data_IF_272845007985
#
_entry.id   IF_272845007985
#
_cell.length_a   1.000
_cell.length_b   1.000
_cell.length_c   1.000
_cell.angle_alpha   90.00
_cell.angle_beta   90.00
_cell.angle_gamma   90.00
#
_symmetry.space_group_name_H-M   'P 1'
#
loop_
_entity.id
_entity.type
_entity.pdbx_description
1 polymer ?
#
# COMPACT_ATOMS: atom_id res chain seq x y z
N UNK A 1 -11.91 -44.45 17.66
CA UNK A 1 -13.48 -43.84 18.08
C UNK A 1 -12.55 -42.40 18.48
N UNK A 2 -13.10 -41.35 17.93
CA UNK A 2 -12.67 -40.16 18.07
C UNK A 2 -13.06 -39.49 18.96
N UNK A 3 -12.42 -38.98 20.36
CA UNK A 3 -13.00 -38.77 21.81
C UNK A 3 -13.81 -37.14 21.27
N UNK A 4 -14.87 -37.48 22.00
CA UNK A 4 -15.94 -36.35 21.66
C UNK A 4 -15.36 -34.88 22.33
N UNK A 5 -14.66 -34.87 23.17
CA UNK A 5 -13.69 -33.73 23.44
C UNK A 5 -12.69 -33.22 22.58
N UNK A 6 -12.12 -34.14 21.79
CA UNK A 6 -10.85 -33.58 20.85
C UNK A 6 -11.68 -33.29 19.68
N UNK A 7 -12.64 -33.80 19.55
CA UNK A 7 -13.25 -33.01 18.04
C UNK A 7 -14.33 -31.47 18.49
N UNK A 8 -14.83 -31.62 19.96
CA UNK A 8 -15.40 -30.07 20.04
C UNK A 8 -13.78 -29.53 20.23
N UNK A 9 -12.82 -29.86 20.89
CA UNK A 9 -11.64 -28.40 20.87
C UNK A 9 -10.86 -28.16 19.73
N UNK A 10 -11.45 -29.54 18.67
CA UNK A 10 -10.81 -29.33 17.41
C UNK A 10 -11.54 -28.21 16.43
N UNK A 11 -12.44 -28.08 16.51
CA UNK A 11 -14.02 -27.54 16.09
C UNK A 11 -14.05 -26.13 16.87
N UNK A 12 -13.52 -25.40 18.18
CA UNK A 12 -13.41 -24.19 18.61
C UNK A 12 -12.10 -23.63 18.28
N UNK A 13 -11.15 -24.30 17.60
CA UNK A 13 -9.69 -23.98 17.41
C UNK A 13 -10.05 -23.68 15.68
N UNK A 14 -10.60 -24.17 14.90
CA UNK A 14 -11.12 -23.68 13.74
C UNK A 14 -11.49 -22.42 13.61
N UNK A 15 -12.97 -22.48 14.44
CA UNK A 15 -13.96 -21.67 14.23
C UNK A 15 -13.05 -20.19 14.67
N UNK A 16 -12.11 -20.43 16.27
CA UNK A 16 -11.75 -19.26 16.33
C UNK A 16 -10.68 -18.93 14.90
N UNK A 17 -9.74 -19.85 14.54
CA UNK A 17 -8.55 -18.99 13.71
C UNK A 17 -10.07 -18.20 12.47
N UNK A 18 -10.43 -19.16 12.27
CA UNK A 18 -11.41 -18.01 11.37
C UNK A 18 -11.92 -17.07 11.45
N UNK A 19 -12.42 -16.48 12.65
CA UNK A 19 -13.12 -15.05 13.14
C UNK A 19 -11.23 -14.06 13.27
N UNK A 20 -10.69 -14.73 13.63
CA UNK A 20 -9.49 -13.79 13.59
C UNK A 20 -8.77 -13.68 12.99
N UNK A 21 -9.06 -14.67 11.90
CA UNK A 21 -8.38 -14.51 10.39
C UNK A 21 -9.56 -13.27 9.39
N UNK A 22 -10.74 -13.39 9.58
CA UNK A 22 -11.76 -12.20 8.98
C UNK A 22 -11.54 -10.99 9.42
N UNK A 23 -11.23 -10.87 10.65
CA UNK A 23 -10.94 -9.40 11.62
C UNK A 23 -9.60 -8.78 10.91
N UNK A 24 -8.68 -9.47 11.18
CA UNK A 24 -7.08 -8.94 10.65
C UNK A 24 -7.18 -8.84 9.19
N UNK A 25 -8.09 -9.56 8.65
CA UNK A 25 -8.05 -9.34 6.93
C UNK A 25 -9.11 -8.25 6.90
N UNK A 26 -9.98 -7.84 7.11
CA UNK A 26 -10.54 -6.29 7.40
C UNK A 26 -10.13 -5.14 8.09
N UNK A 27 -9.43 -5.46 8.52
CA UNK A 27 -9.14 -4.11 9.38
C UNK A 27 -7.48 -3.62 8.40
N UNK A 28 -7.04 -4.74 7.79
CA UNK A 28 -5.79 -4.67 6.82
C UNK A 28 -6.19 -3.66 5.81
N UNK A 29 -7.52 -3.90 4.96
CA UNK A 29 -8.07 -3.77 3.83
C UNK A 29 -8.32 -2.44 4.36
N UNK A 30 -9.24 -2.11 5.29
CA UNK A 30 -9.83 -1.05 5.37
C UNK A 30 -8.83 0.19 5.79
N UNK A 31 -7.87 -0.43 7.04
CA UNK A 31 -6.58 0.94 7.21
C UNK A 31 -5.90 1.01 5.53
N UNK A 32 -6.08 0.11 4.97
CA UNK A 32 -5.23 -0.14 3.33
C UNK A 32 -5.90 0.94 2.25
N UNK A 33 -7.59 0.74 2.11
CA UNK A 33 -8.29 1.51 1.21
C UNK A 33 -8.28 3.45 1.97
N UNK A 34 -8.21 3.76 3.17
CA UNK A 34 -8.10 5.17 4.30
C UNK A 34 -7.09 5.41 3.81
N UNK A 35 -6.16 4.63 3.57
CA UNK A 35 -4.66 5.50 3.24
C UNK A 35 -4.46 5.55 2.26
N UNK A 36 -4.98 4.93 1.13
CA UNK A 36 -4.94 5.47 -0.51
C UNK A 36 -5.76 6.76 -0.73
N UNK A 37 -6.92 6.84 0.00
CA UNK A 37 -7.89 8.03 -0.08
C UNK A 37 -8.12 9.65 0.65
N UNK A 38 -6.66 8.77 1.72
CA UNK A 38 -6.22 9.89 2.00
C UNK A 38 -4.82 11.10 1.44
N UNK A 39 -3.81 9.91 1.01
CA UNK A 39 -3.13 10.02 0.23
C UNK A 39 -3.33 10.99 -0.87
N UNK A 40 -4.41 10.34 -1.89
CA UNK A 40 -5.04 10.97 -3.15
C UNK A 40 -5.09 12.47 -3.07
N UNK A 41 -6.18 12.61 -1.58
CA UNK A 41 -6.60 14.06 -1.38
C UNK A 41 -5.76 15.01 -0.97
N UNK A 42 -4.83 14.85 -0.09
CA UNK A 42 -3.44 15.57 0.27
C UNK A 42 -2.57 15.57 -0.84
N UNK A 43 -2.22 14.98 -1.72
CA UNK A 43 -1.63 15.17 -2.70
C UNK A 43 -2.42 15.90 -4.40
N UNK A 44 -4.01 16.09 -4.44
CA UNK A 44 -4.65 16.73 -4.96
C UNK A 44 -4.30 18.34 -4.64
N UNK A 45 -4.25 18.52 -3.26
CA UNK A 45 -3.85 19.79 -2.78
C UNK A 45 -2.75 20.39 -2.62
N UNK A 46 -1.77 19.75 -2.20
CA UNK A 46 -0.75 19.97 -2.57
C UNK A 46 -0.24 20.49 -3.94
N UNK A 47 -0.50 19.46 -5.02
CA UNK A 47 -0.39 19.76 -6.42
C UNK A 47 -0.76 20.88 -6.81
N UNK A 48 -1.84 21.37 -6.35
CA UNK A 48 -2.80 22.68 -6.46
C UNK A 48 -2.23 23.94 -6.25
N UNK A 49 -2.01 23.50 -5.26
CA UNK A 49 -1.12 24.90 -4.52
C UNK A 49 0.27 24.82 -5.14
N UNK A 50 0.78 24.25 -5.60
CA UNK A 50 2.60 24.38 -5.84
C UNK A 50 2.09 24.88 -6.97
N UNK A 51 1.30 23.99 -8.14
CA UNK A 51 1.02 24.60 -9.78
C UNK A 51 0.49 25.97 -9.44
N UNK A 52 -0.43 26.71 -8.73
CA UNK A 52 -0.67 28.23 -8.11
C UNK A 52 0.46 28.89 -8.21
N UNK A 53 1.09 28.52 -7.36
CA UNK A 53 2.36 29.10 -6.36
C UNK A 53 3.20 29.54 -7.51
N UNK A 54 3.50 28.29 -8.02
CA UNK A 54 4.72 28.37 -9.54
C UNK A 54 4.13 29.18 -11.01
N UNK A 55 3.09 29.28 -10.95
CA UNK A 55 2.78 30.28 -11.78
C UNK A 55 2.16 31.47 -11.49
N UNK A 56 2.21 32.11 -10.39
CA UNK A 56 1.50 33.27 -9.92
C UNK A 56 3.10 34.12 -9.73
N UNK A 57 4.18 33.46 -9.74
CA UNK A 57 5.68 33.66 -9.74
C UNK A 57 6.54 33.98 -10.97
N UNK A 58 5.54 33.73 -12.01
CA UNK A 58 5.75 33.81 -13.65
C UNK A 58 6.97 32.42 -13.97
N UNK A 59 7.05 31.44 -12.59
CA UNK A 59 8.28 30.84 -13.38
C UNK A 59 8.25 29.51 -13.99
N UNK A 60 6.88 28.84 -13.46
CA UNK A 60 6.29 27.82 -14.93
C UNK A 60 5.02 28.10 -15.01
N UNK A 61 5.04 28.09 -16.44
CA UNK A 61 3.46 28.22 -16.95
C UNK A 61 3.10 26.34 -16.51
N UNK A 62 1.40 26.11 -16.70
CA UNK A 62 0.22 25.61 -16.06
C UNK A 62 0.86 23.90 -16.54
N UNK A 63 1.15 24.47 -18.23
CA UNK A 63 1.21 23.38 -19.15
C UNK A 63 2.74 22.72 -18.79
N UNK A 64 3.87 23.47 -18.65
CA UNK A 64 5.20 22.62 -18.51
C UNK A 64 5.08 21.75 -16.87
N UNK A 65 4.65 22.99 -15.86
CA UNK A 65 4.70 22.04 -14.32
C UNK A 65 4.15 20.55 -15.28
N UNK A 66 2.75 20.89 -15.22
CA UNK A 66 2.02 19.08 -15.06
C UNK A 66 2.87 17.68 -16.33
N UNK A 67 3.78 18.85 -17.46
CA UNK A 67 4.89 17.88 -18.04
C UNK A 67 5.96 17.26 -17.49
N UNK A 68 6.44 18.04 -16.75
CA UNK A 68 7.66 18.16 -15.73
C UNK A 68 7.59 16.50 -14.48
N UNK A 69 6.21 17.16 -14.03
CA UNK A 69 5.30 16.33 -12.53
C UNK A 69 5.25 14.61 -13.45
N UNK A 70 4.97 14.78 -14.92
CA UNK A 70 4.09 13.43 -15.42
C UNK A 70 5.02 11.94 -14.78
N UNK A 71 5.88 11.84 -14.53
CA UNK A 71 7.05 10.82 -14.32
C UNK A 71 6.72 10.35 -13.12
N UNK A 72 6.27 11.57 -11.98
CA UNK A 72 6.11 11.30 -10.42
C UNK A 72 4.69 10.94 -11.18
N UNK A 73 3.54 11.12 -11.40
CA UNK A 73 2.47 11.09 -11.42
C UNK A 73 2.25 9.48 -12.23
N UNK A 74 3.08 8.92 -12.99
CA UNK A 74 2.40 7.29 -13.24
C UNK A 74 3.59 6.88 -12.28
N UNK A 75 4.58 6.98 -11.26
CA UNK A 75 4.76 6.26 -10.31
C UNK A 75 4.04 6.44 -9.21
N UNK A 76 2.93 7.28 -8.89
CA UNK A 76 2.01 7.41 -8.34
C UNK A 76 0.85 6.12 -8.07
N UNK A 77 0.69 6.51 -9.43
CA UNK A 77 -0.62 5.92 -10.47
C UNK A 77 -0.11 3.96 -9.85
N UNK A 78 0.98 4.08 -10.77
CA UNK A 78 1.47 2.33 -10.32
C UNK A 78 1.45 2.11 -8.55
N UNK A 79 2.09 2.79 -7.83
CA UNK A 79 2.22 2.47 -6.94
C UNK A 79 1.15 2.28 -6.05
N UNK A 80 -0.20 2.83 -6.43
CA UNK A 80 -1.51 2.81 -6.08
C UNK A 80 -2.28 1.02 -6.40
N UNK A 81 -1.74 1.04 -8.08
CA UNK A 81 -2.31 -0.19 -8.25
C UNK A 81 -1.58 -1.27 -7.38
N UNK A 82 -0.88 -1.36 -7.36
CA UNK A 82 0.13 -2.21 -6.56
C UNK A 82 -0.41 -2.81 -5.40
N UNK A 83 -0.72 -1.56 -4.42
CA UNK A 83 -1.43 -1.52 -3.04
C UNK A 83 -3.00 -2.42 -3.72
N UNK A 84 -3.44 -1.85 -4.50
CA UNK A 84 -4.94 -2.61 -4.72
C UNK A 84 -4.99 -3.98 -5.22
N UNK A 85 -3.43 -4.10 -6.25
CA UNK A 85 -3.89 -5.40 -6.30
C UNK A 85 -3.44 -6.37 -5.24
N UNK A 86 -2.68 -6.10 -4.66
CA UNK A 86 -2.21 -7.01 -2.60
C UNK A 86 -3.80 -6.93 -2.10
N UNK A 87 -4.53 -5.97 -2.08
CA UNK A 87 -5.98 -6.31 -1.33
C UNK A 87 -6.43 -7.09 -2.11
N UNK A 88 -6.80 -7.18 -3.20
CA UNK A 88 -7.80 -7.89 -4.03
C UNK A 88 -7.19 -9.40 -3.87
N UNK A 89 -5.60 -9.50 -4.15
CA UNK A 89 -4.68 -10.86 -3.78
C UNK A 89 -5.08 -11.73 -2.03
N UNK A 90 -4.94 -10.42 -1.30
CA UNK A 90 -5.00 -11.08 0.41
C UNK A 90 -7.02 -11.40 0.46
N UNK A 91 -7.66 -10.76 -0.15
CA UNK A 91 -9.54 -11.10 -0.10
C UNK A 91 -9.36 -12.34 -1.25
N UNK A 92 -8.69 -12.60 -1.58
CA UNK A 92 -9.09 -13.89 -2.76
C UNK A 92 -8.01 -14.90 -1.54
N UNK A 93 -7.04 -14.98 -1.30
CA UNK A 93 -6.53 -15.76 -0.24
C UNK A 93 -7.26 -15.96 0.85
N UNK A 94 -8.26 -15.35 1.39
CA UNK A 94 -8.71 -14.68 2.94
C UNK A 94 -9.69 -16.43 2.36
N UNK A 95 -10.44 -15.83 1.06
CA UNK A 95 -11.98 -16.73 0.44
C UNK A 95 -11.54 -18.25 0.25
N UNK A 96 -9.81 -18.51 -0.19
CA UNK A 96 -9.47 -19.93 -0.61
C UNK A 96 -9.26 -20.52 0.93
N UNK A 97 -8.55 -19.99 1.82
CA UNK A 97 -8.15 -20.62 3.02
C UNK A 97 -9.34 -20.99 4.12
N UNK A 98 -10.58 -19.55 4.18
CA UNK A 98 -11.69 -20.07 4.24
C UNK A 98 -12.66 -21.28 3.33
N UNK A 99 -12.24 -21.35 2.35
CA UNK A 99 -12.98 -22.92 1.93
C UNK A 99 -12.02 -24.36 2.41
N UNK A 100 -10.54 -23.90 2.53
CA UNK A 100 -9.82 -24.49 3.29
C UNK A 100 -10.51 -25.26 4.71
N UNK A 101 -10.93 -24.69 5.40
CA UNK A 101 -10.96 -24.52 7.10
C UNK A 101 -12.45 -25.14 7.12
N UNK A 102 -13.66 -24.87 6.33
CA UNK A 102 -14.70 -25.65 5.95
C UNK A 102 -14.13 -27.16 5.26
N UNK A 103 -13.51 -27.52 4.67
CA UNK A 103 -13.28 -28.79 4.39
C UNK A 103 -12.53 -29.45 5.90
N UNK A 104 -11.42 -28.63 6.56
CA UNK A 104 -10.95 -28.87 7.69
C UNK A 104 -11.91 -29.48 8.31
N UNK A 105 -13.01 -28.84 8.95
CA UNK A 105 -14.10 -29.26 10.13
C UNK A 105 -14.60 -30.67 9.42
N UNK A 106 -15.06 -31.07 7.72
CA UNK A 106 -15.92 -31.90 7.44
C UNK A 106 -14.55 -32.88 7.36
N UNK A 107 -13.89 -33.43 7.70
CA UNK A 107 -13.00 -34.22 7.61
C UNK A 107 -12.25 -34.53 8.48
N UNK A 108 -11.68 -33.79 9.50
CA UNK A 108 -11.09 -33.74 10.58
C UNK A 108 -9.94 -33.67 10.35
N UNK A 109 -9.29 -32.67 9.24
CA UNK A 109 -7.89 -32.22 8.93
C UNK A 109 -7.30 -31.34 9.79
N UNK A 110 -6.62 -31.96 10.57
CA UNK A 110 -5.98 -30.84 11.47
C UNK A 110 -4.63 -29.66 11.33
N UNK A 111 -4.06 -30.45 9.86
CA UNK A 111 -2.84 -30.04 9.81
C UNK A 111 -3.05 -28.48 8.87
N UNK A 112 -4.48 -28.61 8.30
CA UNK A 112 -5.18 -27.25 7.63
C UNK A 112 -5.27 -26.16 8.34
N UNK A 113 -5.68 -26.48 9.42
CA UNK A 113 -5.53 -25.25 10.45
C UNK A 113 -4.35 -24.11 10.82
N UNK A 114 -3.00 -25.01 10.98
CA UNK A 114 -1.62 -24.65 11.01
C UNK A 114 -1.48 -23.82 10.15
N UNK A 115 -1.42 -24.28 8.49
CA UNK A 115 -1.67 -24.00 7.00
C UNK A 115 -2.45 -22.46 7.28
N UNK A 116 -3.89 -22.78 7.54
CA UNK A 116 -4.54 -21.79 7.32
C UNK A 116 -3.49 -20.36 7.90
N UNK A 117 -3.39 -20.61 9.50
CA UNK A 117 -2.87 -19.42 10.08
C UNK A 117 -1.84 -18.91 9.47
N UNK A 118 -0.60 -19.90 9.11
CA UNK A 118 0.86 -19.76 8.65
C UNK A 118 0.90 -18.62 7.32
N UNK A 119 -0.07 -18.95 6.54
CA UNK A 119 -0.82 -18.48 5.43
C UNK A 119 -1.27 -17.35 5.15
N UNK A 120 -2.22 -16.95 6.11
CA UNK A 120 -2.34 -15.94 6.17
C UNK A 120 -2.00 -14.40 7.05
N UNK A 121 -0.76 -15.30 8.09
CA UNK A 121 0.65 -14.19 8.31
C UNK A 121 1.18 -13.55 7.25
N UNK A 122 1.47 -14.36 6.30
CA UNK A 122 2.54 -14.17 5.21
C UNK A 122 1.80 -13.30 4.48
N UNK A 123 0.51 -13.26 4.51
CA UNK A 123 -0.11 -12.09 3.74
C UNK A 123 -0.51 -10.86 3.85
N UNK A 124 -0.49 -10.99 5.50
CA UNK A 124 -0.76 -9.70 6.52
C UNK A 124 0.33 -8.89 6.42
N UNK A 125 1.72 -9.84 6.54
CA UNK A 125 2.64 -9.14 6.75
C UNK A 125 3.57 -8.53 5.46
N UNK A 126 2.90 -9.12 4.20
CA UNK A 126 3.12 -8.81 2.53
C UNK A 126 2.36 -7.54 2.53
N UNK A 127 1.38 -7.58 2.70
CA UNK A 127 0.51 -6.27 2.92
C UNK A 127 0.85 -5.23 3.52
N UNK A 128 1.37 -5.38 4.75
CA UNK A 128 1.79 -4.40 6.24
C UNK A 128 2.86 -3.81 5.60
N UNK A 129 4.06 -4.54 4.68
CA UNK A 129 5.61 -4.11 4.27
C UNK A 129 5.08 -3.50 2.92
N UNK A 130 4.14 -3.63 2.35
CA UNK A 130 3.26 -3.16 1.11
C UNK A 130 3.28 -1.49 1.66
N UNK A 131 2.13 -1.71 2.46
CA UNK A 131 1.84 -0.23 3.00
C UNK A 131 2.86 0.75 4.03
N UNK A 132 3.72 0.18 4.80
CA UNK A 132 4.44 0.85 5.59
C UNK A 132 5.77 1.44 4.05
N UNK A 133 5.77 0.67 2.61
CA UNK A 133 6.66 1.24 1.61
C UNK A 133 5.77 2.35 0.71
N UNK A 134 4.44 2.40 0.59
CA UNK A 134 3.86 3.11 -0.24
C UNK A 134 3.70 4.66 0.78
N UNK A 135 3.05 4.34 1.92
CA UNK A 135 3.76 5.88 3.03
C UNK A 135 4.88 6.35 2.94
N UNK A 136 6.04 5.57 3.31
CA UNK A 136 7.34 6.22 2.94
C UNK A 136 7.39 7.34 1.23
N UNK A 137 6.94 6.66 0.16
CA UNK A 137 7.25 6.67 -1.54
C UNK A 137 6.12 8.44 -1.28
N UNK A 138 5.05 8.42 -0.50
CA UNK A 138 4.11 9.15 -0.70
C UNK A 138 4.95 10.21 -0.38
N UNK A 139 5.27 9.93 1.43
CA UNK A 139 5.97 10.58 2.68
C UNK A 139 6.86 11.68 1.57
N UNK A 140 7.81 11.30 1.09
CA UNK A 140 9.09 11.87 0.18
C UNK A 140 8.50 13.10 -0.71
N UNK A 141 7.47 12.20 -1.78
CA UNK A 141 6.75 13.16 -2.49
C UNK A 141 6.37 14.33 -2.00
N UNK A 142 5.57 14.16 -0.87
CA UNK A 142 5.00 15.50 -0.18
C UNK A 142 5.82 16.46 0.21
N UNK A 143 6.94 15.73 1.29
CA UNK A 143 8.14 16.65 1.36
C UNK A 143 8.83 17.37 1.01
N UNK A 144 9.05 17.03 -0.83
CA UNK A 144 9.35 17.41 -1.71
C UNK A 144 8.50 18.53 -1.98
N UNK A 145 7.53 18.74 -2.23
CA UNK A 145 6.01 19.34 -2.97
C UNK A 145 6.30 20.63 -1.91
N UNK A 146 5.88 20.07 -0.42
CA UNK A 146 5.97 21.35 0.66
C UNK A 146 7.45 22.06 0.70
N UNK A 147 8.56 21.38 0.06
CA UNK A 147 10.01 22.41 0.47
C UNK A 147 9.59 23.38 -0.73
N UNK A 148 9.46 22.77 -1.81
CA UNK A 148 9.18 23.91 -2.99
C UNK A 148 7.89 24.47 -2.91
N UNK A 149 7.01 24.62 -1.96
CA UNK A 149 6.25 25.28 -1.46
C UNK A 149 6.47 26.78 -0.53
N UNK A 150 7.30 26.00 0.22
CA UNK A 150 7.98 26.91 1.27
C UNK A 150 9.43 27.92 0.97
N UNK A 151 9.68 27.30 -0.14
CA UNK A 151 10.58 28.41 -0.60
C UNK A 151 9.93 29.47 -1.36
N UNK A 152 10.53 30.91 -0.80
CA UNK A 152 10.29 32.17 -1.55
C UNK A 152 11.07 32.58 -2.49
N UNK A 153 12.08 31.96 -2.89
CA UNK A 153 12.88 31.96 -4.04
C UNK A 153 12.05 31.79 -5.54
N UNK A 154 11.87 32.29 -6.47
CA UNK A 154 11.89 32.01 -8.13
C UNK A 154 12.61 31.10 -8.34
N UNK A 155 11.34 29.54 -8.05
CA UNK A 155 12.05 28.32 -9.25
C UNK A 155 11.73 28.35 -10.54
N UNK A 156 12.88 28.39 -10.96
CA UNK A 156 12.83 28.32 -12.23
C UNK A 156 12.57 27.21 -13.06
N UNK A 157 12.49 26.66 -13.94
CA UNK A 157 11.74 25.32 -14.99
C UNK A 157 12.70 24.74 -14.87
N UNK A 158 14.55 24.94 -14.89
CA UNK A 158 15.41 24.34 -14.65
C UNK A 158 15.98 23.35 -13.61
N UNK A 159 15.53 24.47 -12.52
CA UNK A 159 15.54 24.27 -11.00
C UNK A 159 14.51 22.86 -10.67
N UNK A 160 13.09 23.78 -10.70
CA UNK A 160 12.04 22.10 -11.00
C UNK A 160 12.32 21.01 -11.26
N UNK A 161 13.05 21.30 -12.57
CA UNK A 161 12.99 19.67 -13.36
C UNK A 161 13.92 18.89 -13.14
N UNK A 162 15.16 19.50 -12.13
CA UNK A 162 16.19 19.24 -11.17
C UNK A 162 15.62 18.06 -9.74
N UNK A 163 14.89 18.98 -9.47
CA UNK A 163 14.26 18.69 -8.39
C UNK A 163 13.70 16.78 -8.33
N UNK A 164 12.63 17.34 -9.48
CA UNK A 164 11.72 16.29 -9.81
C UNK A 164 12.53 15.27 -10.55
N UNK A 165 13.63 15.16 -11.42
CA UNK A 165 14.73 13.98 -11.61
C UNK A 165 15.05 13.40 -10.42
N UNK A 166 15.50 14.46 -8.90
CA UNK A 166 16.23 13.71 -8.27
C UNK A 166 15.20 13.31 -7.25
N UNK A 167 14.13 13.42 -7.36
CA UNK A 167 12.95 13.04 -6.75
C UNK A 167 12.62 11.41 -7.16
N UNK A 168 12.78 11.27 -8.42
CA UNK A 168 11.87 10.13 -8.91
C UNK A 168 13.18 9.30 -9.49
N UNK A 169 15.23 9.57 -9.24
CA UNK A 169 15.61 8.83 -8.60
C UNK A 169 15.87 8.01 -7.67
N UNK A 170 14.93 9.00 -6.27
CA UNK A 170 14.99 8.26 -4.90
C UNK A 170 14.08 7.40 -4.84
N UNK A 171 13.05 8.00 -6.00
CA UNK A 171 11.76 6.84 -5.52
C UNK A 171 12.51 5.26 -6.67
N UNK A 172 12.88 5.04 -7.12
CA UNK A 172 13.10 3.91 -8.31
C UNK A 172 14.25 3.21 -7.37
N UNK A 173 15.18 3.86 -6.48
CA UNK A 173 16.72 3.80 -6.24
C UNK A 173 16.26 2.99 -4.81
N UNK A 174 15.53 3.24 -3.91
CA UNK A 174 14.76 2.60 -3.16
C UNK A 174 14.07 1.08 -3.42
N UNK A 175 13.44 1.16 -4.24
CA UNK A 175 12.75 0.21 -5.15
C UNK A 175 13.68 -0.73 -5.61
N UNK A 176 14.85 -0.44 -6.22
CA UNK A 176 15.90 -1.48 -6.55
C UNK A 176 16.52 -1.95 -4.99
N UNK A 177 16.74 -1.32 -4.20
CA UNK A 177 17.40 -1.86 -2.93
C UNK A 177 16.95 -2.90 -2.25
N UNK A 178 15.59 -3.12 -2.47
CA UNK A 178 14.62 -4.03 -1.86
C UNK A 178 14.66 -5.18 -2.30
N UNK A 179 14.61 -4.76 -3.89
CA UNK A 179 14.49 -6.28 -4.22
C UNK A 179 15.86 -6.86 -4.88
N UNK A 180 16.71 -6.47 -3.95
CA UNK A 180 18.15 -7.10 -3.85
C UNK A 180 18.38 -7.76 -2.40
N UNK A 181 17.38 -7.30 -1.85
CA UNK A 181 17.43 -8.14 -0.19
C UNK A 181 16.72 -9.56 -0.24
N UNK A 182 15.72 -9.68 -1.15
CA UNK A 182 14.93 -10.85 -1.61
C UNK A 182 15.59 -11.64 -2.01
#
# INVERSE_FOLDING_TARGET
MTNPEEVMKFTEEVISSYHQGIDAVGQMIEGGMKLLDQYRLQQRVIRESLREKLARIGSLRHKDFDQILLPIFAYQERSEEEVKGLIQGLLRRQRDLTGMLTRSLRFGLKDNVTRFKNELVTGLEEMRLALQRFQKEQGLIQETFQSLEETDEPVNTRNFRKVVETLEKALLGDRLQEKAVV
#
